data_IF_173994708871
#
_entry.id   IF_173994708871
#
_cell.length_a   1.000
_cell.length_b   1.000
_cell.length_c   1.000
_cell.angle_alpha   90.00
_cell.angle_beta   90.00
_cell.angle_gamma   90.00
#
_symmetry.space_group_name_H-M   'P 1'
#
loop_
_entity.id
_entity.type
_entity.pdbx_description
1 polymer ?
#
# COMPACT_ATOMS: atom_id res chain seq x y z
N UNK A 1 -17.40 25.37 -51.60
CA UNK A 1 -16.89 26.14 -52.57
C UNK A 1 -17.87 26.90 -53.11
N UNK A 2 -17.69 28.76 -53.25
CA UNK A 2 -18.05 28.86 -54.46
C UNK A 2 -18.31 28.93 -55.99
N UNK A 3 -19.61 29.20 -56.60
CA UNK A 3 -20.09 28.48 -57.45
C UNK A 3 -19.53 29.56 -58.42
N UNK A 4 -19.50 28.83 -60.13
CA UNK A 4 -18.99 30.23 -60.55
C UNK A 4 -20.32 30.77 -61.38
N UNK A 5 -20.93 32.48 -60.58
CA UNK A 5 -22.14 33.30 -61.00
C UNK A 5 -21.62 34.12 -62.02
N UNK A 6 -22.58 33.66 -63.45
CA UNK A 6 -22.86 34.91 -63.77
C UNK A 6 -24.32 35.69 -64.09
N UNK A 7 -23.49 37.19 -63.79
CA UNK A 7 -24.91 37.77 -63.94
C UNK A 7 -25.11 38.63 -64.80
N UNK A 8 -25.73 39.10 -66.17
CA UNK A 8 -25.80 40.23 -67.22
C UNK A 8 -26.38 41.10 -66.37
N UNK A 9 -25.35 42.36 -67.17
CA UNK A 9 -25.51 43.78 -66.63
C UNK A 9 -25.93 44.57 -68.10
N UNK A 10 -26.17 45.99 -68.39
CA UNK A 10 -26.56 46.74 -69.00
C UNK A 10 -25.16 46.38 -70.42
N UNK A 11 -24.14 46.69 -69.81
CA UNK A 11 -23.01 46.81 -70.24
C UNK A 11 -22.28 45.15 -71.15
N UNK A 12 -22.92 44.65 -70.60
CA UNK A 12 -22.40 43.11 -70.20
C UNK A 12 -22.34 41.90 -69.31
N UNK A 13 -21.74 41.45 -68.86
CA UNK A 13 -21.49 40.41 -68.17
C UNK A 13 -20.74 40.53 -67.14
N UNK A 14 -20.86 40.56 -66.02
CA UNK A 14 -20.69 40.38 -64.44
C UNK A 14 -20.11 38.81 -63.94
N UNK A 15 -19.11 38.11 -63.56
CA UNK A 15 -18.88 36.94 -63.83
C UNK A 15 -17.95 37.03 -61.84
N UNK A 16 -18.48 36.20 -61.09
CA UNK A 16 -17.85 35.83 -59.80
C UNK A 16 -17.17 34.40 -59.71
N UNK A 17 -15.96 34.64 -59.75
CA UNK A 17 -15.34 33.10 -59.83
C UNK A 17 -14.36 32.75 -58.90
N UNK A 18 -14.27 31.03 -58.51
CA UNK A 18 -13.17 30.80 -57.61
C UNK A 18 -11.79 31.04 -58.08
N UNK A 19 -11.36 31.70 -56.75
CA UNK A 19 -9.75 32.02 -57.13
C UNK A 19 -8.53 31.07 -57.62
N UNK A 20 -8.97 29.94 -57.67
CA UNK A 20 -8.58 28.60 -58.31
C UNK A 20 -8.34 29.06 -59.60
N UNK A 21 -9.57 29.15 -60.13
CA UNK A 21 -9.38 29.08 -61.57
C UNK A 21 -9.18 30.88 -62.40
N UNK A 22 -8.82 31.85 -61.38
CA UNK A 22 -8.49 33.59 -62.03
C UNK A 22 -8.03 33.80 -63.01
N UNK A 23 -6.44 32.72 -62.54
CA UNK A 23 -5.50 32.63 -63.88
C UNK A 23 -5.88 32.28 -65.03
N UNK A 24 -6.21 31.11 -65.10
CA UNK A 24 -6.80 30.39 -66.32
C UNK A 24 -8.32 31.44 -67.09
N UNK A 25 -9.24 32.21 -66.30
CA UNK A 25 -9.76 32.89 -66.35
C UNK A 25 -9.56 34.32 -67.57
N UNK A 26 -8.56 35.19 -66.64
CA UNK A 26 -7.35 35.83 -67.22
C UNK A 26 -6.93 35.96 -68.46
N UNK A 27 -6.72 34.71 -68.69
CA UNK A 27 -5.53 34.21 -69.55
C UNK A 27 -6.64 34.59 -71.31
N UNK A 28 -7.58 33.63 -70.90
CA UNK A 28 -9.02 33.33 -72.18
C UNK A 28 -9.54 34.48 -72.17
N UNK A 29 -10.16 35.47 -71.26
CA UNK A 29 -10.66 36.76 -71.26
C UNK A 29 -10.11 37.98 -71.01
N UNK A 30 -9.15 37.81 -71.99
CA UNK A 30 -7.87 39.34 -71.41
C UNK A 30 -8.54 41.09 -71.47
N UNK A 31 -9.94 41.26 -71.98
CA UNK A 31 -10.60 42.10 -71.81
C UNK A 31 -11.53 41.81 -70.86
N UNK A 32 -11.56 41.00 -69.86
CA UNK A 32 -11.79 40.71 -68.45
C UNK A 32 -11.30 42.14 -67.56
N UNK A 33 -12.38 42.84 -66.92
CA UNK A 33 -11.86 43.79 -65.84
C UNK A 33 -12.51 44.05 -64.81
N UNK A 34 -11.55 43.95 -63.70
CA UNK A 34 -11.94 43.07 -62.14
C UNK A 34 -12.57 44.99 -61.57
N UNK A 35 -13.65 44.43 -61.21
CA UNK A 35 -14.71 45.91 -60.23
C UNK A 35 -14.43 45.15 -58.46
N UNK A 36 -13.56 46.43 -57.87
CA UNK A 36 -13.27 45.85 -56.74
C UNK A 36 -14.68 46.34 -55.90
N UNK A 37 -15.43 46.84 -55.85
CA UNK A 37 -17.12 47.31 -55.58
C UNK A 37 -17.93 45.93 -55.34
N UNK A 38 -17.56 45.71 -56.65
CA UNK A 38 -19.18 43.97 -57.12
C UNK A 38 -18.01 43.01 -56.93
N UNK A 39 -16.67 42.63 -56.23
CA UNK A 39 -16.01 41.66 -55.98
C UNK A 39 -15.91 40.87 -57.70
N UNK A 40 -16.45 41.54 -58.58
CA UNK A 40 -16.59 40.27 -59.56
C UNK A 40 -16.03 40.67 -60.91
N UNK A 41 -15.42 39.63 -62.22
CA UNK A 41 -15.02 40.51 -63.15
C UNK A 41 -16.07 40.83 -64.17
N UNK A 42 -15.96 42.21 -64.74
CA UNK A 42 -16.93 42.45 -66.14
C UNK A 42 -16.43 42.27 -67.20
N UNK A 43 -16.81 41.91 -68.20
CA UNK A 43 -17.02 41.56 -69.49
C UNK A 43 -17.51 42.32 -70.54
N UNK A 44 -17.48 42.49 -71.70
CA UNK A 44 -17.75 42.93 -72.61
C UNK A 44 -19.27 42.16 -73.64
N UNK A 45 -20.11 42.27 -73.64
CA UNK A 45 -21.02 41.80 -74.28
C UNK A 45 -20.68 40.08 -76.05
N UNK A 46 -19.58 41.17 -76.36
CA UNK A 46 -18.87 40.42 -77.51
C UNK A 46 -18.33 38.98 -77.21
N UNK A 47 -17.57 38.78 -75.87
CA UNK A 47 -16.94 37.73 -75.41
C UNK A 47 -17.58 36.95 -74.97
N UNK A 48 -19.22 36.63 -75.10
CA UNK A 48 -20.05 35.72 -74.56
C UNK A 48 -19.83 34.38 -74.48
N UNK A 49 -19.18 33.82 -75.99
CA UNK A 49 -19.16 32.67 -76.73
C UNK A 49 -18.03 32.28 -75.65
N UNK A 50 -16.54 33.02 -75.66
CA UNK A 50 -15.79 32.87 -74.80
C UNK A 50 -15.71 32.65 -73.87
N UNK A 51 -16.67 33.21 -72.80
CA UNK A 51 -17.35 33.15 -71.80
C UNK A 51 -18.10 31.63 -71.06
N UNK A 52 -18.85 31.90 -72.20
CA UNK A 52 -19.48 29.97 -71.96
C UNK A 52 -18.58 28.60 -72.28
N UNK A 53 -17.93 29.22 -73.60
CA UNK A 53 -16.72 27.93 -73.74
C UNK A 53 -15.87 27.84 -72.43
N UNK A 54 -15.36 28.66 -71.88
CA UNK A 54 -14.36 29.09 -70.64
C UNK A 54 -15.22 28.35 -69.18
N UNK A 55 -16.38 28.72 -69.06
CA UNK A 55 -17.31 28.21 -67.68
C UNK A 55 -17.64 26.73 -67.91
N UNK A 56 -17.58 25.93 -69.51
CA UNK A 56 -18.00 24.35 -69.49
C UNK A 56 -16.82 23.90 -69.34
N UNK A 57 -15.03 24.37 -69.61
CA UNK A 57 -14.11 23.82 -68.87
C UNK A 57 -13.74 24.14 -67.29
N UNK A 58 -13.95 25.09 -66.74
CA UNK A 58 -13.96 25.68 -65.62
C UNK A 58 -14.77 24.85 -64.28
N UNK A 59 -15.76 24.48 -64.83
CA UNK A 59 -17.09 23.94 -63.99
C UNK A 59 -16.14 22.07 -63.52
N UNK A 60 -15.96 21.69 -64.97
CA UNK A 60 -15.39 20.25 -65.40
C UNK A 60 -13.87 20.67 -63.74
N UNK A 61 -13.12 21.35 -64.32
CA UNK A 61 -11.58 21.72 -63.21
C UNK A 61 -11.98 21.85 -61.81
N UNK A 62 -13.17 22.57 -61.82
CA UNK A 62 -13.42 22.46 -60.02
C UNK A 62 -14.09 21.54 -59.68
N UNK A 63 -14.87 20.71 -60.25
CA UNK A 63 -15.37 19.36 -59.93
C UNK A 63 -14.48 18.30 -59.65
N UNK A 64 -13.23 18.46 -60.21
CA UNK A 64 -12.06 17.83 -59.59
C UNK A 64 -11.15 17.97 -59.05
N UNK A 65 -11.23 19.66 -58.95
CA UNK A 65 -10.82 19.60 -57.53
C UNK A 65 -11.47 19.83 -56.12
N UNK A 66 -13.22 19.66 -56.24
CA UNK A 66 -14.20 19.07 -55.43
C UNK A 66 -13.76 17.86 -54.71
N UNK A 67 -13.21 17.12 -55.59
CA UNK A 67 -13.50 15.64 -55.47
C UNK A 67 -12.64 15.33 -54.87
N UNK A 68 -11.19 15.89 -55.09
CA UNK A 68 -9.76 15.64 -54.74
C UNK A 68 -10.03 16.26 -53.27
N UNK A 69 -10.55 17.32 -53.02
CA UNK A 69 -10.32 17.96 -51.48
C UNK A 69 -10.99 16.93 -50.58
N UNK A 70 -12.39 16.21 -51.36
CA UNK A 70 -13.10 15.32 -50.30
C UNK A 70 -12.52 14.34 -49.82
N UNK A 71 -11.62 13.78 -51.26
CA UNK A 71 -10.99 12.66 -50.62
C UNK A 71 -10.12 13.27 -49.63
N UNK A 72 -9.44 14.24 -49.48
CA UNK A 72 -8.06 14.09 -48.19
C UNK A 72 -9.12 14.64 -47.34
N UNK A 73 -10.01 15.22 -47.41
CA UNK A 73 -10.97 15.75 -46.18
C UNK A 73 -10.94 13.78 -45.24
N UNK A 74 -11.32 13.09 -46.31
CA UNK A 74 -12.02 11.98 -45.81
C UNK A 74 -10.94 11.18 -45.20
N UNK A 75 -9.78 11.29 -46.23
CA UNK A 75 -8.45 10.72 -45.36
C UNK A 75 -8.31 11.02 -44.08
N UNK A 76 -8.34 12.37 -44.10
CA UNK A 76 -7.79 13.14 -42.35
C UNK A 76 -8.95 12.46 -41.76
N UNK A 77 -10.19 12.14 -41.98
CA UNK A 77 -10.93 11.79 -40.41
C UNK A 77 -10.93 10.93 -40.64
N UNK A 78 -10.26 10.15 -41.55
CA UNK A 78 -10.25 8.12 -41.13
C UNK A 78 -9.10 8.07 -40.53
N UNK A 79 -7.64 8.93 -40.80
CA UNK A 79 -6.77 8.56 -39.47
C UNK A 79 -7.16 9.51 -38.47
N UNK A 80 -7.41 9.91 -38.56
CA UNK A 80 -8.24 10.60 -37.04
C UNK A 80 -8.70 9.64 -36.28
N UNK A 81 -9.46 9.13 -36.98
CA UNK A 81 -10.39 7.74 -36.34
C UNK A 81 -9.46 6.56 -36.04
N UNK A 82 -8.63 6.39 -36.74
CA UNK A 82 -7.61 4.93 -37.00
C UNK A 82 -6.87 5.61 -35.64
N UNK A 83 -6.21 6.59 -35.32
CA UNK A 83 -5.86 7.05 -34.42
C UNK A 83 -6.82 6.82 -33.10
N UNK A 84 -7.47 7.72 -32.94
CA UNK A 84 -8.54 7.33 -31.85
C UNK A 84 -8.81 5.81 -30.99
N UNK A 85 -8.81 5.04 -32.28
CA UNK A 85 -9.35 3.51 -32.26
C UNK A 85 -8.03 2.72 -31.40
N UNK A 86 -6.71 3.14 -32.05
CA UNK A 86 -5.39 2.56 -31.53
C UNK A 86 -5.01 3.18 -29.86
N UNK A 87 -5.36 4.78 -29.87
CA UNK A 87 -5.83 5.03 -28.50
C UNK A 87 -6.34 4.49 -27.39
N UNK A 88 -7.87 3.80 -27.89
CA UNK A 88 -8.50 3.03 -27.28
C UNK A 88 -8.19 1.47 -27.49
N UNK A 89 -7.45 1.17 -27.94
CA UNK A 89 -6.68 -0.41 -27.68
C UNK A 89 -5.60 -0.60 -26.69
N UNK A 90 -4.97 0.48 -26.72
CA UNK A 90 -3.87 0.48 -25.87
C UNK A 90 -4.06 1.15 -24.77
N UNK A 91 -5.14 1.64 -24.10
CA UNK A 91 -5.73 2.40 -23.07
C UNK A 91 -6.41 0.64 -22.66
N UNK A 92 -7.06 0.10 -23.63
CA UNK A 92 -7.70 -1.15 -22.86
C UNK A 92 -6.65 -2.38 -22.50
N UNK A 93 -5.55 -2.50 -23.39
CA UNK A 93 -4.27 -3.62 -23.11
C UNK A 93 -4.22 -2.73 -21.22
N UNK A 94 -3.26 -1.66 -21.68
CA UNK A 94 -3.09 -1.24 -19.98
C UNK A 94 -4.12 -1.23 -19.20
N UNK A 95 -5.28 -1.53 -19.29
CA UNK A 95 -6.62 -1.89 -18.04
C UNK A 95 -6.73 -3.69 -17.94
N UNK A 96 -6.35 -3.97 -19.06
CA UNK A 96 -6.40 -5.58 -18.29
C UNK A 96 -4.77 -6.10 -18.15
N UNK A 97 -4.04 -5.56 -18.31
CA UNK A 97 -3.03 -5.49 -17.24
C UNK A 97 -2.45 -5.19 -15.82
N UNK A 98 -3.61 -3.89 -15.59
CA UNK A 98 -3.36 -3.54 -14.19
C UNK A 98 -4.50 -5.29 -13.18
N UNK A 99 -5.55 -5.33 -14.28
CA UNK A 99 -6.80 -6.48 -13.73
C UNK A 99 -6.52 -7.25 -12.99
N UNK A 100 -5.15 -8.12 -14.22
CA UNK A 100 -4.47 -9.38 -14.11
C UNK A 100 -3.09 -9.09 -12.96
N UNK A 101 -2.95 -7.60 -12.00
CA UNK A 101 -1.83 -7.67 -11.08
C UNK A 101 -2.46 -7.31 -10.20
N UNK A 102 -3.71 -6.87 -10.25
CA UNK A 102 -4.51 -6.80 -8.62
C UNK A 102 -5.26 -8.24 -8.31
N UNK A 103 -5.75 -9.05 -9.67
CA UNK A 103 -5.58 -10.07 -9.37
C UNK A 103 -4.96 -11.46 -8.51
N UNK A 104 -3.76 -11.27 -9.29
CA UNK A 104 -2.71 -11.57 -8.22
C UNK A 104 -2.15 -11.07 -7.30
N UNK A 105 -2.10 -9.87 -6.67
CA UNK A 105 -2.07 -9.73 -5.73
C UNK A 105 -3.20 -9.70 -4.59
N UNK A 106 -4.28 -9.65 -4.84
CA UNK A 106 -5.52 -9.97 -3.94
C UNK A 106 -5.65 -11.65 -3.68
N UNK A 107 -5.12 -12.75 -4.67
CA UNK A 107 -4.42 -14.01 -4.36
C UNK A 107 -3.83 -14.33 -2.66
N UNK A 108 -2.47 -13.20 -3.66
CA UNK A 108 -1.66 -13.14 -2.84
C UNK A 108 -2.05 -12.58 -0.89
N UNK A 109 -2.45 -11.80 -1.38
CA UNK A 109 -3.25 -11.30 -0.02
C UNK A 109 -4.11 -12.41 0.80
N UNK A 110 -5.12 -12.90 0.54
CA UNK A 110 -5.67 -14.37 0.42
C UNK A 110 -4.89 -15.36 1.03
N UNK A 111 -3.54 -15.48 0.41
CA UNK A 111 -2.93 -16.58 0.78
C UNK A 111 -1.86 -16.08 2.79
N UNK A 112 -1.77 -14.84 2.38
CA UNK A 112 -0.92 -14.04 3.44
C UNK A 112 -1.44 -14.09 4.46
N UNK A 113 -2.94 -13.73 4.71
CA UNK A 113 -4.01 -14.07 5.62
C UNK A 113 -4.48 -15.24 6.45
N UNK A 114 -4.20 -16.08 5.60
CA UNK A 114 -4.49 -17.79 5.91
C UNK A 114 -3.89 -18.27 6.77
N UNK A 115 -2.30 -17.38 6.71
CA UNK A 115 -1.45 -17.87 7.33
C UNK A 115 -1.10 -17.46 8.61
N UNK A 116 -1.44 -16.08 8.34
CA UNK A 116 -1.33 -14.93 9.71
C UNK A 116 -2.90 -15.84 10.47
N UNK A 117 -3.73 -16.22 9.69
CA UNK A 117 -4.66 -16.89 11.22
C UNK A 117 -4.18 -17.98 11.67
N UNK A 118 -3.55 -18.98 10.84
CA UNK A 118 -2.76 -20.15 11.68
C UNK A 118 -1.76 -19.77 12.50
N UNK A 119 -0.96 -18.48 12.14
CA UNK A 119 -0.03 -18.30 13.15
C UNK A 119 -0.42 -17.80 14.64
N UNK A 120 -1.96 -16.96 14.50
CA UNK A 120 -2.39 -16.40 15.68
C UNK A 120 -3.35 -17.34 16.22
N UNK A 121 -3.93 -18.33 15.75
CA UNK A 121 -4.21 -19.95 16.42
C UNK A 121 -3.05 -20.49 17.36
N UNK A 122 -2.62 -20.51 16.38
CA UNK A 122 -1.04 -21.68 17.22
C UNK A 122 -0.36 -20.86 18.67
N UNK A 123 -0.43 -19.20 18.57
CA UNK A 123 0.31 -18.43 18.84
C UNK A 123 -0.59 -18.51 20.61
N UNK A 124 -2.16 -18.70 20.01
CA UNK A 124 -3.49 -18.76 21.46
C UNK A 124 -3.13 -20.23 21.81
N UNK A 125 -2.78 -20.92 21.19
CA UNK A 125 -2.97 -22.25 21.95
C UNK A 125 -1.42 -22.33 22.64
N UNK A 126 -0.35 -21.65 22.31
CA UNK A 126 0.77 -21.95 23.05
C UNK A 126 0.65 -21.20 24.47
N UNK A 127 0.14 -20.12 24.21
CA UNK A 127 -0.51 -19.18 25.67
C UNK A 127 -1.42 -19.90 26.43
N UNK A 128 -2.11 -20.52 25.84
CA UNK A 128 -3.24 -21.18 26.90
C UNK A 128 -2.60 -22.47 27.48
N UNK A 129 -1.30 -23.48 26.61
CA UNK A 129 -0.73 -24.49 27.29
C UNK A 129 0.19 -23.76 27.88
N UNK A 130 0.45 -22.63 28.05
CA UNK A 130 1.79 -22.43 28.85
C UNK A 130 0.93 -22.11 30.23
N UNK A 131 -0.22 -21.34 29.97
CA UNK A 131 -0.58 -20.62 31.16
C UNK A 131 -1.62 -21.56 31.97
N UNK A 132 -1.88 -22.89 31.59
CA UNK A 132 -1.93 -24.12 32.03
C UNK A 132 -1.00 -24.64 32.52
N UNK A 133 0.05 -24.86 31.83
CA UNK A 133 1.25 -25.80 32.48
C UNK A 133 1.64 -24.81 33.52
N UNK A 134 1.69 -23.50 33.81
CA UNK A 134 2.11 -22.39 34.81
C UNK A 134 1.09 -22.59 36.23
N UNK A 135 0.15 -22.77 35.56
CA UNK A 135 -1.31 -22.92 36.80
C UNK A 135 -1.06 -24.73 37.42
N UNK A 136 -0.70 -25.68 37.10
CA UNK A 136 -0.64 -27.11 37.35
C UNK A 136 0.51 -27.31 37.98
N UNK A 137 1.88 -26.27 37.71
CA UNK A 137 2.62 -25.91 38.78
C UNK A 137 2.65 -25.58 39.73
N UNK A 138 2.27 -24.15 39.65
CA UNK A 138 1.49 -23.26 40.81
C UNK A 138 0.90 -24.12 41.66
N UNK A 139 -0.20 -25.10 41.30
CA UNK A 139 -0.86 -26.35 42.18
C UNK A 139 -0.22 -27.26 42.85
N UNK A 140 0.86 -27.89 42.05
CA UNK A 140 2.07 -28.61 42.78
C UNK A 140 3.25 -27.90 43.55
N UNK A 141 3.68 -27.10 43.48
CA UNK A 141 4.09 -26.55 44.06
C UNK A 141 3.45 -26.06 45.77
N UNK A 142 2.24 -24.95 45.35
CA UNK A 142 1.07 -24.73 46.54
C UNK A 142 1.06 -26.09 47.65
N UNK A 143 1.33 -27.35 47.26
CA UNK A 143 0.93 -28.52 48.22
C UNK A 143 2.49 -28.84 49.13
N UNK A 144 2.93 -28.52 48.21
CA UNK A 144 4.98 -28.59 48.99
C UNK A 144 5.08 -27.35 49.63
N UNK A 145 5.11 -25.76 49.55
CA UNK A 145 5.31 -25.16 50.17
C UNK A 145 4.39 -23.81 49.70
N UNK A 146 4.19 -22.75 51.11
CA UNK A 146 2.80 -21.51 51.22
C UNK A 146 3.39 -20.60 50.39
N UNK A 147 2.63 -20.47 49.07
CA UNK A 147 3.33 -19.19 48.54
C UNK A 147 2.58 -18.24 48.69
N UNK A 148 1.26 -17.91 49.28
CA UNK A 148 1.24 -16.82 50.41
C UNK A 148 2.39 -16.48 51.57
N UNK A 149 2.72 -17.05 52.00
CA UNK A 149 3.51 -16.38 53.19
C UNK A 149 4.91 -16.54 52.34
N UNK A 150 5.32 -16.80 51.53
CA UNK A 150 6.62 -16.42 50.72
C UNK A 150 6.26 -15.03 50.32
N UNK A 151 5.62 -14.33 49.75
CA UNK A 151 5.27 -13.34 48.78
C UNK A 151 4.95 -12.30 50.29
N UNK A 152 4.19 -12.56 51.41
CA UNK A 152 4.14 -12.04 52.27
C UNK A 152 5.18 -11.71 53.41
N UNK A 153 5.99 -12.52 53.02
CA UNK A 153 7.72 -12.17 53.70
C UNK A 153 8.31 -11.63 52.53
N UNK A 154 8.27 -11.88 51.63
CA UNK A 154 8.92 -11.13 50.37
C UNK A 154 8.46 -9.26 50.60
N UNK A 155 7.32 -9.08 50.80
CA UNK A 155 6.73 -7.85 51.03
C UNK A 155 7.33 -7.18 52.45
N UNK A 156 6.92 -7.67 53.71
CA UNK A 156 7.71 -7.53 54.71
C UNK A 156 9.17 -7.43 54.66
N UNK A 157 10.54 -8.06 53.51
CA UNK A 157 10.87 -7.90 53.36
C UNK A 157 11.42 -6.52 52.52
N UNK A 158 10.69 -6.36 51.58
CA UNK A 158 10.71 -4.58 51.09
C UNK A 158 10.49 -3.74 51.89
N UNK A 159 9.67 -3.82 53.01
CA UNK A 159 9.01 -2.46 53.77
C UNK A 159 9.74 -2.08 54.95
N UNK A 160 10.75 -3.59 55.70
CA UNK A 160 11.43 -3.10 56.46
C UNK A 160 13.14 -3.04 55.97
N UNK A 161 13.22 -3.40 54.77
CA UNK A 161 15.25 -3.13 54.29
C UNK A 161 15.97 -2.05 54.02
N UNK A 162 17.05 -1.57 55.26
CA UNK A 162 17.43 -0.45 55.08
C UNK A 162 16.96 0.60 56.39
N UNK A 163 16.27 -0.04 57.20
CA UNK A 163 15.66 1.04 58.13
C UNK A 163 16.06 0.86 59.57
N UNK A 164 16.70 2.35 59.81
CA UNK A 164 17.85 1.93 61.37
C UNK A 164 17.52 2.02 62.70
N UNK A 165 16.24 1.09 62.53
CA UNK A 165 15.55 0.63 64.15
C UNK A 165 15.54 -0.91 64.41
N UNK A 166 15.85 -1.29 65.41
CA UNK A 166 16.43 -2.74 66.12
C UNK A 166 14.50 -3.69 65.72
N UNK A 167 13.59 -2.79 65.64
CA UNK A 167 12.56 -3.67 65.28
C UNK A 167 12.22 -4.01 64.24
N UNK A 168 12.99 -2.76 62.81
CA UNK A 168 12.89 -3.69 61.56
C UNK A 168 13.79 -4.54 61.36
N UNK A 169 14.73 -4.13 61.98
CA UNK A 169 16.02 -5.54 61.86
C UNK A 169 15.17 -6.88 62.14
N UNK A 170 14.32 -6.98 63.41
CA UNK A 170 13.83 -8.23 63.71
C UNK A 170 12.61 -8.63 62.47
N UNK A 171 11.45 -7.69 61.94
CA UNK A 171 10.63 -8.35 61.65
C UNK A 171 11.59 -8.52 59.82
N UNK A 172 12.29 -7.66 59.31
CA UNK A 172 13.23 -8.10 58.07
C UNK A 172 13.51 -9.64 58.44
N UNK A 173 14.47 -10.12 59.87
CA UNK A 173 15.09 -11.51 59.90
C UNK A 173 14.03 -12.62 59.86
N UNK A 174 12.34 -12.71 60.92
CA UNK A 174 12.05 -13.03 60.77
C UNK A 174 11.04 -13.18 59.07
N UNK A 175 10.75 -12.09 58.64
CA UNK A 175 10.34 -12.45 57.26
C UNK A 175 11.22 -13.85 56.28
N UNK A 176 12.61 -13.43 56.55
CA UNK A 176 13.95 -13.68 55.64
C UNK A 176 13.57 -15.63 56.38
N UNK A 177 13.19 -15.46 57.52
CA UNK A 177 13.33 -17.19 57.94
C UNK A 177 12.00 -18.05 57.91
N UNK A 178 10.77 -16.70 57.27
CA UNK A 178 10.06 -17.80 56.71
C UNK A 178 10.26 -18.28 55.46
N UNK A 179 11.29 -17.35 54.62
CA UNK A 179 11.46 -17.65 53.09
C UNK A 179 12.57 -18.86 53.20
N UNK A 180 13.23 -18.92 54.15
CA UNK A 180 14.21 -19.83 54.38
C UNK A 180 13.50 -21.24 54.68
N UNK A 181 12.78 -21.77 55.46
CA UNK A 181 11.81 -22.76 55.95
C UNK A 181 11.07 -23.37 54.71
N UNK A 182 9.98 -22.39 53.72
CA UNK A 182 9.54 -22.96 52.72
C UNK A 182 10.48 -23.57 51.48
N UNK A 183 11.91 -22.64 51.48
CA UNK A 183 12.67 -23.07 50.60
C UNK A 183 13.85 -24.69 50.91
N UNK A 184 13.64 -24.91 52.17
CA UNK A 184 14.04 -25.95 52.62
C UNK A 184 12.77 -27.05 52.50
N UNK A 185 11.51 -26.92 52.42
CA UNK A 185 10.62 -27.92 51.93
C UNK A 185 10.75 -27.97 50.35
N UNK A 186 11.01 -27.03 49.39
CA UNK A 186 10.78 -27.08 47.77
C UNK A 186 12.24 -27.92 47.48
N UNK A 187 13.33 -27.81 48.75
CA UNK A 187 14.73 -28.66 48.86
C UNK A 187 14.36 -30.30 48.94
N UNK A 188 13.72 -30.55 50.02
CA UNK A 188 13.57 -31.88 50.26
C UNK A 188 12.61 -32.74 49.02
N UNK A 189 11.91 -31.73 48.00
CA UNK A 189 11.42 -32.49 46.96
C UNK A 189 12.18 -32.54 45.83
N UNK A 190 13.79 -32.08 45.80
CA UNK A 190 14.47 -31.77 45.11
C UNK A 190 14.61 -30.28 44.39
N UNK A 191 13.91 -29.14 44.53
CA UNK A 191 13.88 -28.01 43.97
C UNK A 191 14.22 -27.16 44.29
N UNK A 192 15.34 -26.08 44.07
CA UNK A 192 15.57 -24.91 44.31
C UNK A 192 15.15 -23.71 43.63
N UNK A 193 14.82 -23.03 44.41
CA UNK A 193 14.50 -21.55 44.08
C UNK A 193 15.64 -20.46 43.78
N UNK A 194 15.91 -19.87 42.72
CA UNK A 194 17.28 -19.16 42.91
C UNK A 194 16.48 -17.54 43.28
N UNK A 195 15.22 -17.44 43.40
CA UNK A 195 14.68 -15.75 44.07
C UNK A 195 14.89 -16.52 45.29
N UNK A 196 14.23 -17.19 45.88
CA UNK A 196 14.41 -18.11 46.86
C UNK A 196 15.64 -17.58 47.74
N UNK A 197 16.63 -18.41 46.94
CA UNK A 197 18.12 -18.08 47.77
C UNK A 197 18.28 -16.77 47.79
N UNK A 198 18.16 -16.31 46.81
CA UNK A 198 18.65 -14.81 46.70
C UNK A 198 18.25 -13.84 47.93
N UNK A 199 17.04 -14.06 48.38
CA UNK A 199 16.18 -13.51 49.68
C UNK A 199 16.49 -13.81 50.48
N UNK A 200 16.90 -15.28 50.88
CA UNK A 200 17.56 -16.05 51.88
C UNK A 200 19.01 -15.33 52.25
N UNK A 201 19.67 -14.86 51.47
CA UNK A 201 21.40 -13.92 51.40
C UNK A 201 21.30 -13.13 51.34
N UNK A 202 20.03 -11.72 51.62
CA UNK A 202 19.78 -10.51 51.61
C UNK A 202 20.26 -9.89 52.69
N UNK A 203 21.48 -9.15 52.32
CA UNK A 203 21.23 -8.45 53.75
C UNK A 203 21.19 -7.00 54.55
N UNK A 204 20.43 -7.35 55.32
CA UNK A 204 19.47 -6.01 55.72
C UNK A 204 20.14 -4.54 55.86
N UNK A 205 21.40 -4.48 56.33
CA UNK A 205 22.17 -2.99 56.10
C UNK A 205 22.81 -2.97 54.67
N UNK A 206 22.73 -3.52 53.65
CA UNK A 206 23.23 -3.14 52.69
C UNK A 206 22.14 -3.19 51.55
N UNK A 207 21.11 -2.11 51.61
CA UNK A 207 20.13 -1.85 50.91
C UNK A 207 20.51 -1.39 49.48
N UNK A 208 21.68 -0.63 49.37
CA UNK A 208 22.73 -0.52 48.15
C UNK A 208 22.98 -1.76 47.25
N UNK A 209 23.07 -2.70 47.41
CA UNK A 209 23.28 -4.04 47.04
C UNK A 209 22.30 -5.30 46.87
N UNK A 210 21.68 -5.32 48.20
CA UNK A 210 20.83 -6.34 47.91
C UNK A 210 19.06 -5.39 47.67
N UNK A 211 18.29 -6.39 46.85
CA UNK A 211 17.13 -5.50 46.65
C UNK A 211 15.80 -7.01 46.72
N UNK A 212 15.43 -6.96 47.80
CA UNK A 212 14.17 -8.08 47.76
C UNK A 212 12.83 -7.74 46.59
N UNK A 213 12.73 -5.91 46.65
CA UNK A 213 12.13 -5.71 45.33
C UNK A 213 12.45 -6.36 43.81
N UNK A 214 13.59 -6.36 43.64
CA UNK A 214 14.34 -6.68 42.27
C UNK A 214 13.88 -8.16 41.47
N UNK A 215 13.37 -9.16 42.51
CA UNK A 215 13.05 -10.45 42.56
C UNK A 215 11.44 -10.58 42.59
N UNK A 216 11.44 -10.94 41.03
CA UNK A 216 9.91 -11.35 40.17
C UNK A 216 9.51 -12.42 40.79
N UNK A 217 8.14 -12.74 40.87
CA UNK A 217 7.33 -13.72 41.17
C UNK A 217 7.89 -14.57 39.66
N UNK A 218 8.16 -14.20 39.02
CA UNK A 218 8.55 -15.52 38.21
C UNK A 218 9.88 -15.76 38.74
N UNK A 219 11.09 -15.40 39.27
CA UNK A 219 12.07 -15.96 39.89
C UNK A 219 11.87 -16.15 41.19
N UNK A 220 10.80 -16.08 42.04
CA UNK A 220 10.76 -16.98 42.84
C UNK A 220 9.92 -18.37 42.51
N UNK A 221 9.35 -18.51 41.41
CA UNK A 221 8.81 -20.27 40.84
C UNK A 221 9.83 -20.35 40.05
N UNK A 222 10.85 -19.54 39.04
CA UNK A 222 11.75 -20.44 38.23
C UNK A 222 12.37 -21.68 38.89
N UNK A 223 12.20 -22.61 38.63
CA UNK A 223 13.07 -24.05 38.86
C UNK A 223 14.18 -23.44 38.14
N UNK A 224 15.39 -24.17 38.94
CA UNK A 224 16.47 -24.94 38.77
C UNK A 224 16.54 -26.49 38.57
N UNK A 225 16.11 -27.42 37.98
CA UNK A 225 16.25 -28.48 37.95
C UNK A 225 18.32 -28.70 37.99
N UNK A 226 18.55 -28.70 39.06
CA UNK A 226 20.17 -28.45 39.18
C UNK A 226 20.50 -29.92 39.82
N UNK A 227 19.57 -30.36 40.73
CA UNK A 227 20.44 -31.22 41.62
C UNK A 227 19.21 -33.12 40.73
N UNK A 228 18.55 -33.05 40.13
CA UNK A 228 18.20 -34.68 39.89
C UNK A 228 19.42 -34.98 38.68
N UNK A 229 19.78 -34.36 37.99
CA UNK A 229 20.95 -35.03 37.35
C UNK A 229 21.81 -35.63 38.04
N UNK A 230 22.59 -34.91 39.12
CA UNK A 230 23.81 -34.92 39.88
C UNK A 230 23.59 -36.26 40.44
N UNK A 231 22.08 -36.45 41.27
CA UNK A 231 22.18 -37.68 41.93
C UNK A 231 21.53 -38.64 41.32
N UNK A 232 21.42 -38.53 40.29
CA UNK A 232 21.25 -39.64 39.30
C UNK A 232 22.58 -40.29 38.70
N UNK A 233 23.46 -39.25 38.41
CA UNK A 233 24.98 -39.97 38.19
C UNK A 233 25.45 -40.70 38.90
N UNK A 234 24.94 -40.33 40.12
CA UNK A 234 25.93 -41.15 41.56
C UNK A 234 25.18 -42.35 41.88
N UNK A 235 23.96 -42.71 41.29
CA UNK A 235 23.06 -44.17 41.50
C UNK A 235 23.31 -45.13 40.27
N UNK A 236 23.94 -44.21 39.14
CA UNK A 236 24.19 -45.15 38.11
C UNK A 236 25.49 -45.53 38.06
N UNK A 237 26.74 -45.16 39.09
CA UNK A 237 28.03 -45.36 39.15
C UNK A 237 28.20 -46.61 40.33
N UNK A 238 27.23 -47.05 40.82
CA UNK A 238 27.47 -48.25 41.81
C UNK A 238 26.47 -49.08 41.75
#
# INVERSE_FOLDING_TARGET
MTNIIVTKTETGYSVKIPFCVSNSFKSVLKSASWDRYSRSWKIGPRSKKRLEQWIAVAEQELKVLQEAEAELLTQQELMKVQKQLADLVQASETIQRLDNTLSDTLSLLKAANKEFDLAKQRHSEAVCAKNKKLKDTKAQISEVCSLEDILDAQQTMVKWHGIKKSYARVNFNEAQAVIDCEQEKLKECGFVSKGMEYLIKCNFNRPDRDRPRDVTHTDLFTESMKLFHEVQKTHDQY
#
